data_IF_628088375207
#
_entry.id   IF_628088375207
#
_cell.length_a   1.000
_cell.length_b   1.000
_cell.length_c   1.000
_cell.angle_alpha   90.00
_cell.angle_beta   90.00
_cell.angle_gamma   90.00
#
_symmetry.space_group_name_H-M   'P 1'
#
loop_
_entity.id
_entity.type
_entity.pdbx_description
1 polymer ?
#
# COMPACT_ATOMS: atom_id res chain seq x y z
N UNK A 1 41.12 26.30 -32.46
CA UNK A 1 42.70 26.97 -32.02
C UNK A 1 41.98 27.95 -31.58
N UNK A 2 42.74 28.04 -29.81
CA UNK A 2 43.28 27.89 -29.26
C UNK A 2 43.48 27.15 -27.95
N UNK A 3 43.40 26.05 -27.36
CA UNK A 3 43.51 25.82 -25.92
C UNK A 3 44.32 26.76 -25.06
N UNK A 4 43.80 26.74 -23.86
CA UNK A 4 44.80 26.90 -22.54
C UNK A 4 43.97 26.57 -21.35
N UNK A 5 44.29 25.91 -20.68
CA UNK A 5 43.88 25.82 -19.33
C UNK A 5 44.29 26.58 -18.09
N UNK A 6 43.43 27.84 -17.53
CA UNK A 6 43.71 28.59 -16.65
C UNK A 6 43.35 27.77 -15.51
N UNK A 7 44.81 27.49 -14.55
CA UNK A 7 44.49 26.81 -12.71
C UNK A 7 43.73 27.27 -12.79
N UNK A 8 42.92 26.83 -11.60
CA UNK A 8 42.04 26.99 -10.61
C UNK A 8 42.79 27.32 -9.09
N UNK A 9 42.31 28.52 -8.93
CA UNK A 9 43.23 28.55 -7.44
C UNK A 9 42.64 27.74 -6.32
N UNK A 10 43.23 27.72 -5.56
CA UNK A 10 42.94 27.25 -4.24
C UNK A 10 41.90 27.95 -3.83
N UNK A 11 40.81 27.41 -3.26
CA UNK A 11 39.85 28.24 -2.32
C UNK A 11 40.16 28.33 -0.89
N UNK A 12 40.87 29.55 -0.60
CA UNK A 12 41.09 29.76 0.61
C UNK A 12 39.31 29.73 1.69
N UNK A 13 39.33 29.13 2.78
CA UNK A 13 37.99 29.28 3.28
C UNK A 13 38.00 30.99 3.49
N UNK A 14 36.98 31.52 2.94
CA UNK A 14 37.07 32.61 3.68
C UNK A 14 36.51 33.09 4.97
N UNK A 15 37.02 32.72 5.97
CA UNK A 15 36.55 32.34 7.41
C UNK A 15 36.08 33.82 8.22
N UNK A 16 34.99 34.55 7.65
CA UNK A 16 35.02 35.88 7.81
C UNK A 16 33.04 35.16 8.45
N UNK A 17 32.94 35.41 9.72
CA UNK A 17 31.62 35.10 10.14
C UNK A 17 30.76 36.30 9.41
N UNK A 18 29.33 36.32 8.95
CA UNK A 18 28.15 37.08 9.06
C UNK A 18 28.17 37.60 10.52
N UNK A 19 27.36 39.06 10.21
CA UNK A 19 27.38 39.89 11.35
C UNK A 19 26.46 39.57 11.98
N UNK A 20 26.50 39.29 13.57
CA UNK A 20 25.82 38.68 14.77
C UNK A 20 24.50 39.55 15.01
N UNK A 21 23.83 39.54 13.71
CA UNK A 21 22.27 39.67 14.02
C UNK A 21 21.91 38.53 14.76
N UNK A 22 21.14 39.00 15.89
CA UNK A 22 20.99 38.11 17.05
C UNK A 22 20.38 37.20 17.09
N UNK A 23 19.83 36.52 15.89
CA UNK A 23 19.21 35.47 15.69
C UNK A 23 20.38 33.90 16.10
N UNK A 24 19.82 33.61 17.27
CA UNK A 24 20.32 31.77 17.98
C UNK A 24 19.93 31.56 16.68
N UNK A 25 20.88 30.17 15.88
CA UNK A 25 20.59 29.43 15.47
C UNK A 25 19.32 28.62 16.29
N UNK A 26 17.96 28.29 15.41
CA UNK A 26 17.00 28.03 16.18
C UNK A 26 17.46 26.13 16.23
N UNK A 27 17.40 26.08 17.82
CA UNK A 27 17.79 24.22 17.69
C UNK A 27 16.38 23.79 17.32
N UNK A 28 16.88 22.87 16.03
CA UNK A 28 16.37 21.78 15.41
C UNK A 28 16.24 21.00 16.21
N UNK A 29 15.19 20.62 17.47
CA UNK A 29 15.15 19.20 18.26
C UNK A 29 14.18 18.53 17.54
N UNK A 30 15.12 17.81 17.04
CA UNK A 30 14.28 16.47 15.99
C UNK A 30 13.71 15.82 17.34
N UNK A 31 12.12 16.06 17.66
CA UNK A 31 11.50 15.61 19.01
C UNK A 31 11.37 13.76 18.20
N UNK A 32 11.75 13.15 19.14
CA UNK A 32 11.68 11.58 18.95
C UNK A 32 10.14 11.40 18.41
N UNK A 33 9.51 10.94 17.63
CA UNK A 33 8.46 11.07 17.68
C UNK A 33 7.78 9.29 18.15
N UNK A 34 7.51 9.26 19.46
CA UNK A 34 7.25 8.16 20.29
C UNK A 34 6.33 7.13 19.30
N UNK A 35 6.28 5.91 18.57
CA UNK A 35 5.55 5.05 17.97
C UNK A 35 4.63 4.86 19.26
N UNK A 36 3.12 4.93 18.74
CA UNK A 36 2.38 4.37 19.65
C UNK A 36 1.95 2.88 19.19
N UNK A 37 1.31 2.04 20.50
CA UNK A 37 1.46 0.50 19.95
C UNK A 37 -0.05 0.44 19.24
N UNK A 38 0.35 -0.68 18.03
CA UNK A 38 -0.46 -0.79 17.06
C UNK A 38 -2.44 -1.07 17.35
N UNK A 39 -2.15 -1.68 18.57
CA UNK A 39 -3.43 -1.97 19.33
C UNK A 39 -4.44 -0.23 20.00
N UNK A 40 -3.10 0.49 20.21
CA UNK A 40 -4.11 2.03 20.20
C UNK A 40 -4.43 2.52 18.65
N UNK A 41 -4.23 2.35 18.04
CA UNK A 41 -4.20 2.48 16.57
C UNK A 41 -5.52 2.23 16.26
N UNK A 42 -6.42 1.34 16.72
CA UNK A 42 -7.66 1.30 16.40
C UNK A 42 -8.92 1.28 17.96
N UNK A 43 -8.37 2.14 18.66
CA UNK A 43 -8.70 2.49 19.69
C UNK A 43 -10.10 3.45 19.59
N UNK A 44 -10.18 3.94 18.26
CA UNK A 44 -11.75 4.38 17.80
C UNK A 44 -12.88 3.65 17.01
N UNK A 45 -12.08 2.20 17.11
CA UNK A 45 -12.82 0.93 16.26
C UNK A 45 -14.07 0.65 16.76
N UNK A 46 -15.64 0.87 15.82
CA UNK A 46 -16.79 0.11 16.58
C UNK A 46 -16.51 -1.33 15.79
N UNK A 47 -17.63 -1.89 16.73
CA UNK A 47 -17.86 -3.14 16.41
C UNK A 47 -18.15 -3.43 14.87
N UNK A 48 -18.85 -2.83 13.85
CA UNK A 48 -18.90 -2.95 12.84
C UNK A 48 -17.64 -2.87 12.05
N UNK A 49 -16.77 -1.91 12.78
CA UNK A 49 -15.37 -1.56 12.10
C UNK A 49 -15.03 -3.07 11.89
N UNK A 50 -15.12 -3.93 13.30
CA UNK A 50 -14.23 -5.21 13.57
C UNK A 50 -14.65 -6.40 12.16
N UNK A 51 -15.80 -5.84 12.33
CA UNK A 51 -16.77 -7.10 11.41
C UNK A 51 -16.53 -6.70 10.07
N UNK A 52 -16.13 -5.69 9.35
CA UNK A 52 -15.53 -4.97 8.19
C UNK A 52 -14.42 -5.14 7.97
N UNK A 53 -13.82 -5.38 8.85
CA UNK A 53 -11.96 -5.99 8.94
C UNK A 53 -12.03 -7.58 8.74
N UNK A 54 -12.44 -8.06 9.21
CA UNK A 54 -12.24 -9.70 9.10
C UNK A 54 -12.73 -10.14 7.94
N UNK A 55 -13.87 -9.30 7.70
CA UNK A 55 -14.49 -10.08 6.24
C UNK A 55 -13.75 -9.71 5.36
N UNK A 56 -13.00 -8.49 5.27
CA UNK A 56 -12.06 -7.62 4.77
C UNK A 56 -10.89 -8.70 4.49
N UNK A 57 -10.12 -9.23 5.80
CA UNK A 57 -8.82 -9.89 5.71
C UNK A 57 -9.47 -11.29 5.01
N UNK A 58 -10.29 -11.89 5.04
CA UNK A 58 -10.64 -13.43 4.86
C UNK A 58 -10.81 -13.10 2.96
N UNK A 59 -11.72 -12.08 2.43
CA UNK A 59 -11.43 -11.76 1.26
C UNK A 59 -9.79 -11.51 0.84
N UNK A 60 -9.40 -10.94 1.06
CA UNK A 60 -7.51 -10.38 0.79
C UNK A 60 -7.18 -12.06 0.71
N UNK A 61 -7.06 -12.61 1.77
CA UNK A 61 -6.41 -13.96 2.07
C UNK A 61 -6.68 -15.13 0.75
N UNK A 62 -7.94 -15.17 0.75
CA UNK A 62 -8.54 -15.83 -0.83
C UNK A 62 -8.43 -15.24 -1.67
N UNK A 63 -8.20 -14.23 -2.10
CA UNK A 63 -7.47 -13.39 -3.21
C UNK A 63 -6.49 -14.14 -3.48
N UNK A 64 -5.45 -13.63 -2.53
CA UNK A 64 -4.48 -13.96 -2.22
C UNK A 64 -3.72 -15.81 -2.43
N UNK A 65 -4.69 -16.24 -1.95
CA UNK A 65 -4.70 -18.33 -2.69
C UNK A 65 -4.88 -18.44 -3.74
N UNK A 66 -5.99 -17.61 -4.29
CA UNK A 66 -6.50 -17.68 -5.88
C UNK A 66 -5.60 -17.21 -6.48
N UNK A 67 -4.59 -16.67 -6.89
CA UNK A 67 -3.45 -16.46 -7.59
C UNK A 67 -2.77 -17.19 -8.23
N UNK A 68 -2.03 -18.11 -7.01
CA UNK A 68 -1.86 -19.75 -7.16
C UNK A 68 -2.10 -20.55 -7.77
N UNK A 69 -3.55 -20.80 -7.55
CA UNK A 69 -4.57 -21.60 -7.57
C UNK A 69 -5.18 -21.46 -9.14
N UNK A 70 -4.89 -20.29 -9.83
CA UNK A 70 -4.91 -20.31 -11.05
C UNK A 70 -3.79 -20.45 -11.96
N UNK A 71 -2.59 -20.56 -11.42
CA UNK A 71 -1.47 -21.41 -12.13
C UNK A 71 -1.54 -23.06 -12.17
N UNK A 72 -2.27 -23.53 -11.36
CA UNK A 72 -2.97 -24.96 -11.42
C UNK A 72 -3.69 -25.33 -12.60
N UNK A 73 -4.81 -24.34 -12.91
CA UNK A 73 -5.83 -24.77 -13.94
C UNK A 73 -4.68 -24.47 -15.26
N UNK A 74 -3.62 -23.64 -14.93
CA UNK A 74 -3.28 -23.41 -16.52
C UNK A 74 -1.95 -24.55 -16.78
N UNK A 75 -1.07 -24.99 -15.40
CA UNK A 75 -0.88 -26.46 -16.02
C UNK A 75 -1.37 -27.59 -16.48
N UNK A 76 -2.89 -27.85 -16.30
CA UNK A 76 -3.29 -28.46 -16.67
C UNK A 76 -3.84 -28.63 -17.96
N UNK A 77 -3.96 -27.57 -18.45
CA UNK A 77 -3.95 -27.23 -20.03
C UNK A 77 -2.30 -27.41 -20.33
N UNK A 78 -1.35 -27.07 -20.06
CA UNK A 78 -0.15 -27.71 -20.54
C UNK A 78 -0.12 -28.65 -20.80
N UNK A 79 -0.28 -29.33 -19.48
CA UNK A 79 0.11 -31.00 -20.02
C UNK A 79 -1.19 -31.73 -21.06
N UNK A 80 -2.52 -30.92 -21.19
CA UNK A 80 -3.45 -31.27 -22.14
C UNK A 80 -2.19 -31.35 -23.67
N UNK A 81 -1.81 -30.57 -23.81
CA UNK A 81 -0.91 -29.83 -25.13
C UNK A 81 0.43 -30.64 -24.84
N UNK A 82 0.74 -30.54 -24.36
CA UNK A 82 2.30 -31.52 -24.49
C UNK A 82 1.60 -33.16 -24.52
N UNK A 83 0.71 -33.79 -24.06
CA UNK A 83 0.29 -34.90 -24.37
C UNK A 83 -0.29 -34.81 -26.05
N UNK A 84 -0.96 -34.28 -26.06
CA UNK A 84 -1.39 -34.12 -27.48
C UNK A 84 -0.25 -34.00 -28.43
N UNK A 85 0.91 -33.16 -28.44
CA UNK A 85 1.96 -32.93 -28.94
C UNK A 85 2.85 -34.55 -29.33
N UNK A 86 3.09 -34.82 -27.99
CA UNK A 86 3.28 -36.24 -27.53
C UNK A 86 2.85 -37.45 -28.51
N UNK A 87 1.43 -37.40 -28.41
CA UNK A 87 1.00 -38.13 -29.50
C UNK A 87 1.00 -38.39 -31.05
N UNK A 88 0.96 -36.84 -31.33
CA UNK A 88 1.55 -36.69 -32.52
C UNK A 88 2.62 -37.49 -33.19
N UNK A 89 4.08 -36.51 -32.19
CA UNK A 89 4.96 -37.39 -32.56
C UNK A 89 5.23 -38.77 -32.59
N UNK A 90 4.56 -39.48 -32.10
CA UNK A 90 4.41 -40.60 -31.43
C UNK A 90 3.60 -41.27 -32.30
N UNK A 91 2.90 -41.18 -33.52
CA UNK A 91 2.23 -42.05 -34.45
C UNK A 91 0.83 -42.68 -33.45
N UNK A 92 0.29 -41.61 -32.65
CA UNK A 92 -0.75 -42.62 -31.73
C UNK A 92 -1.47 -42.15 -32.49
N UNK A 93 -3.07 -43.74 -32.39
CA UNK A 93 -4.40 -43.95 -32.55
C UNK A 93 -5.26 -43.41 -32.30
N UNK A 94 -5.17 -42.37 -31.03
CA UNK A 94 -6.11 -42.44 -30.49
C UNK A 94 -6.23 -40.97 -29.66
N UNK A 95 -5.42 -39.45 -30.19
CA UNK A 95 -5.00 -38.40 -29.58
C UNK A 95 -6.05 -38.26 -28.82
N UNK A 96 -5.49 -37.36 -27.51
CA UNK A 96 -6.60 -36.62 -26.57
C UNK A 96 -7.63 -35.59 -26.98
N UNK A 97 -8.86 -35.60 -26.73
CA UNK A 97 -9.83 -34.67 -27.22
C UNK A 97 -9.67 -33.32 -26.89
N UNK A 98 -8.86 -32.57 -27.76
CA UNK A 98 -8.24 -30.98 -27.03
C UNK A 98 -9.40 -30.17 -27.05
N UNK A 99 -10.55 -30.24 -27.73
CA UNK A 99 -12.28 -29.05 -27.78
C UNK A 99 -12.40 -29.36 -26.40
N UNK A 100 -12.86 -31.08 -26.10
CA UNK A 100 -13.66 -30.79 -24.76
C UNK A 100 -13.11 -30.85 -23.61
N UNK A 101 -11.64 -31.12 -23.26
CA UNK A 101 -11.13 -30.57 -22.08
C UNK A 101 -10.97 -28.80 -22.20
N UNK A 102 -10.32 -28.36 -23.33
CA UNK A 102 -10.24 -26.53 -23.66
C UNK A 102 -11.83 -26.58 -23.23
N UNK A 103 -12.75 -26.61 -23.41
CA UNK A 103 -14.16 -26.21 -23.28
C UNK A 103 -14.40 -26.06 -21.59
N UNK A 104 -13.93 -27.19 -20.89
CA UNK A 104 -14.17 -27.55 -19.41
C UNK A 104 -13.09 -26.49 -18.92
N UNK A 105 -12.22 -26.75 -19.16
CA UNK A 105 -11.38 -26.09 -18.65
C UNK A 105 -11.54 -23.69 -18.56
N UNK A 106 -11.97 -23.61 -19.77
CA UNK A 106 -12.87 -22.31 -19.78
C UNK A 106 -13.40 -21.78 -19.20
N UNK A 107 -14.54 -22.98 -18.67
CA UNK A 107 -15.47 -22.76 -17.53
C UNK A 107 -15.05 -22.55 -16.03
N UNK A 108 -14.14 -23.39 -16.14
CA UNK A 108 -13.74 -23.34 -14.61
C UNK A 108 -13.02 -21.54 -14.57
N UNK A 109 -12.08 -21.01 -15.92
CA UNK A 109 -11.36 -20.17 -15.56
C UNK A 109 -12.71 -18.84 -15.64
N UNK A 110 -13.74 -18.82 -15.93
CA UNK A 110 -14.94 -18.00 -16.12
C UNK A 110 -15.32 -17.57 -14.44
N UNK A 111 -15.23 -19.13 -14.42
CA UNK A 111 -15.68 -18.91 -12.20
C UNK A 111 -14.75 -18.36 -11.75
N UNK A 112 -13.18 -18.91 -11.95
CA UNK A 112 -11.95 -18.43 -10.81
C UNK A 112 -12.32 -16.84 -11.08
N UNK A 113 -12.58 -16.19 -12.53
CA UNK A 113 -12.16 -14.87 -12.86
C UNK A 113 -13.70 -14.14 -11.84
N UNK A 114 -14.45 -14.18 -11.77
CA UNK A 114 -15.86 -14.35 -11.53
C UNK A 114 -15.28 -14.08 -9.73
N UNK A 115 -14.77 -15.51 -9.13
CA UNK A 115 -14.57 -15.40 -7.66
C UNK A 115 -13.14 -14.25 -7.38
N UNK A 116 -12.35 -13.58 -8.02
CA UNK A 116 -11.38 -12.96 -8.31
C UNK A 116 -11.79 -11.43 -7.84
N UNK A 117 -12.86 -11.49 -8.77
CA UNK A 117 -13.63 -10.21 -8.91
C UNK A 117 -14.25 -9.50 -7.52
N UNK A 118 -15.27 -10.82 -6.84
CA UNK A 118 -15.53 -10.41 -5.36
C UNK A 118 -14.82 -10.66 -4.60
N UNK A 119 -13.48 -11.65 -4.17
CA UNK A 119 -12.97 -11.37 -3.47
C UNK A 119 -11.88 -10.13 -3.37
N UNK A 120 -11.64 -9.68 -4.41
CA UNK A 120 -10.89 -8.68 -4.53
C UNK A 120 -11.98 -7.33 -3.91
N UNK A 121 -13.23 -6.94 -4.57
CA UNK A 121 -13.87 -5.71 -4.25
C UNK A 121 -14.31 -5.91 -2.78
N UNK A 122 -14.08 -7.02 -1.97
CA UNK A 122 -14.56 -7.48 -0.76
C UNK A 122 -13.52 -6.82 -0.13
N UNK A 123 -12.70 -7.13 -0.28
CA UNK A 123 -10.87 -7.16 0.27
C UNK A 123 -10.90 -5.77 0.35
N UNK A 124 -11.14 -5.07 -0.45
CA UNK A 124 -10.45 -3.47 -0.68
C UNK A 124 -11.47 -2.57 -0.25
N UNK A 125 -13.05 -3.14 -0.69
CA UNK A 125 -13.68 -1.91 -0.38
C UNK A 125 -14.27 -2.16 1.14
N UNK A 126 -14.01 -3.79 1.77
CA UNK A 126 -14.42 -3.34 3.17
C UNK A 126 -13.24 -2.66 4.15
N UNK A 127 -12.13 -2.79 3.87
CA UNK A 127 -11.07 -2.39 4.01
C UNK A 127 -10.88 -0.99 4.41
N UNK A 128 -11.09 -0.30 3.09
CA UNK A 128 -11.56 1.19 2.55
C UNK A 128 -12.62 1.71 3.35
N UNK A 129 -13.72 0.90 3.84
CA UNK A 129 -14.68 1.28 4.10
C UNK A 129 -14.18 1.54 5.05
N UNK A 130 -14.07 0.71 6.36
CA UNK A 130 -13.66 0.43 7.53
C UNK A 130 -12.20 1.65 8.20
N UNK A 131 -11.41 1.91 7.12
CA UNK A 131 -10.38 3.04 7.75
C UNK A 131 -10.95 4.58 7.11
N UNK A 132 -12.14 4.60 5.98
CA UNK A 132 -12.76 5.83 6.54
C UNK A 132 -13.42 6.46 7.81
N UNK A 133 -13.96 5.50 8.47
CA UNK A 133 -14.76 5.69 9.47
C UNK A 133 -13.80 5.78 10.58
N UNK A 134 -13.03 5.37 10.39
CA UNK A 134 -12.16 5.63 11.36
C UNK A 134 -11.30 6.69 11.28
N UNK A 135 -11.12 7.15 10.06
CA UNK A 135 -10.08 8.39 9.74
C UNK A 135 -11.35 9.47 10.61
N UNK A 136 -12.46 9.29 9.83
CA UNK A 136 -13.44 10.34 10.33
C UNK A 136 -14.11 10.43 11.59
N UNK A 137 -13.55 9.57 12.28
CA UNK A 137 -13.93 9.33 13.94
C UNK A 137 -12.37 10.01 14.75
N UNK A 138 -11.01 10.13 13.98
CA UNK A 138 -10.27 10.32 14.78
C UNK A 138 -9.80 11.81 14.29
N UNK A 139 -10.23 12.51 13.25
CA UNK A 139 -10.70 13.75 12.88
C UNK A 139 -11.55 14.89 13.63
N UNK A 140 -12.36 14.01 13.89
CA UNK A 140 -14.06 14.50 14.93
C UNK A 140 -13.40 14.76 16.72
N UNK A 141 -12.36 13.46 16.98
CA UNK A 141 -12.14 13.47 17.99
C UNK A 141 -11.04 14.52 18.67
N UNK A 142 -9.62 14.64 17.28
CA UNK A 142 -8.60 15.48 17.06
C UNK A 142 -9.09 16.58 17.35
N UNK A 143 -10.06 16.97 16.17
CA UNK A 143 -10.76 18.93 16.25
C UNK A 143 -11.30 19.18 17.87
N UNK A 144 -12.07 18.15 18.46
CA UNK A 144 -12.61 18.55 19.30
C UNK A 144 -11.63 18.70 20.90
N UNK A 145 -10.64 17.89 20.71
CA UNK A 145 -9.21 18.09 21.71
C UNK A 145 -8.58 19.16 21.28
N UNK A 146 -8.31 19.87 20.45
CA UNK A 146 -7.78 20.79 19.96
C UNK A 146 -8.67 22.16 20.48
N UNK A 147 -9.64 22.23 20.43
CA UNK A 147 -10.48 23.56 20.76
C UNK A 147 -10.50 23.69 22.38
N UNK A 148 -10.51 22.45 23.23
CA UNK A 148 -10.70 22.63 24.55
C UNK A 148 -9.18 22.99 24.76
N UNK A 149 -8.42 23.00 24.24
CA UNK A 149 -6.60 23.15 25.17
C UNK A 149 -6.47 24.88 24.92
N UNK A 150 -5.82 24.88 26.26
CA UNK A 150 -5.79 26.37 27.14
C UNK A 150 -4.91 27.50 25.59
N UNK A 151 -5.17 28.83 25.96
CA UNK A 151 -4.45 29.46 25.30
C UNK A 151 -3.17 29.74 25.58
N UNK A 152 -1.95 29.53 26.15
CA UNK A 152 -0.49 29.31 26.57
C UNK A 152 -0.18 28.11 25.54
N UNK A 153 -0.82 27.38 25.60
CA UNK A 153 -0.61 25.70 24.73
C UNK A 153 -0.55 26.51 22.75
N UNK A 154 -1.38 27.27 22.79
CA UNK A 154 -1.52 27.94 21.35
C UNK A 154 -0.03 28.57 21.40
N UNK A 155 0.60 29.19 22.29
CA UNK A 155 1.21 30.55 22.59
C UNK A 155 2.52 29.35 22.07
N UNK A 156 2.79 28.21 22.09
CA UNK A 156 3.83 27.33 22.06
C UNK A 156 3.82 26.61 20.91
N UNK A 157 2.84 26.46 19.86
CA UNK A 157 3.00 26.03 19.07
C UNK A 157 2.79 26.47 17.88
N UNK A 158 3.40 26.78 16.49
CA UNK A 158 3.04 27.89 15.11
C UNK A 158 1.99 26.90 14.54
N UNK A 159 1.02 27.83 14.46
CA UNK A 159 -0.48 28.29 13.89
C UNK A 159 -0.38 27.44 12.32
N UNK A 160 0.89 27.40 11.60
CA UNK A 160 1.13 26.73 10.71
C UNK A 160 1.40 25.10 10.31
N UNK A 161 2.12 24.23 11.86
CA UNK A 161 1.98 23.43 11.73
C UNK A 161 0.90 22.53 12.36
N UNK A 162 -0.20 23.19 12.69
CA UNK A 162 -1.51 22.57 13.20
C UNK A 162 -2.53 22.11 12.42
N UNK A 163 -2.68 23.29 11.31
CA UNK A 163 -3.36 22.31 10.27
C UNK A 163 -3.02 21.68 9.09
N UNK A 164 -1.38 21.70 8.84
CA UNK A 164 -0.48 20.75 8.38
C UNK A 164 -0.91 19.42 9.04
N UNK A 165 -1.62 19.30 10.38
CA UNK A 165 -1.59 17.79 11.02
C UNK A 165 -2.69 17.45 11.29
N UNK A 166 -3.74 18.51 10.52
CA UNK A 166 -5.27 18.09 10.82
C UNK A 166 -6.14 17.93 9.44
N UNK A 167 -4.98 17.88 8.09
CA UNK A 167 -5.39 17.67 7.01
C UNK A 167 -4.66 16.25 6.57
#
# INVERSE_FOLDING_TARGET
>A
MATEKTQLLPSGKHDTPPPDIGFAPADEKHEKISMVPFTQLFRFRDNVDVILMILGTFGSIAYGVLTPAQFLLMNSVIDDFVDFAQCLRSNCTNPVDLESSMTDVAWWYIAFAFLNLLFAWMGLGLWGLSAERQVHKMRLAMFRNIIHQEIAWFDTHPSGELGTRLT
#
